data_IF_399543607642
#
_entry.id   IF_399543607642
#
_cell.length_a   1.000
_cell.length_b   1.000
_cell.length_c   1.000
_cell.angle_alpha   90.00
_cell.angle_beta   90.00
_cell.angle_gamma   90.00
#
_symmetry.space_group_name_H-M   'P 1'
#
loop_
_entity.id
_entity.type
_entity.pdbx_description
1 polymer ?
#
# COMPACT_ATOMS: atom_id res chain seq x y z
N UNK A 1 10.26 -30.46 86.79
CA UNK A 1 9.27 -30.08 86.65
C UNK A 1 8.67 -29.03 85.81
N UNK A 2 7.78 -28.76 85.97
CA UNK A 2 6.89 -27.79 85.25
C UNK A 2 6.53 -27.91 83.68
N UNK A 3 5.21 -28.38 83.28
CA UNK A 3 3.71 -28.60 83.32
C UNK A 3 3.43 -27.24 82.16
N UNK A 4 3.04 -28.75 81.24
CA UNK A 4 2.22 -28.58 79.87
C UNK A 4 1.29 -27.47 79.76
N UNK A 5 0.92 -26.48 79.03
CA UNK A 5 -0.42 -26.28 78.91
C UNK A 5 -0.81 -26.23 77.52
N UNK A 6 -1.76 -26.94 77.40
CA UNK A 6 -2.96 -27.05 76.31
C UNK A 6 -3.91 -26.17 75.71
N UNK A 7 -3.59 -25.24 74.96
CA UNK A 7 -4.28 -24.62 74.20
C UNK A 7 -5.36 -25.21 72.66
N UNK A 8 -6.57 -25.06 73.68
CA UNK A 8 -7.85 -25.74 72.46
C UNK A 8 -7.73 -24.72 71.32
N UNK A 9 -7.81 -25.65 70.08
CA UNK A 9 -8.21 -24.61 68.83
C UNK A 9 -9.78 -24.76 68.63
N UNK A 10 -10.28 -23.40 68.68
CA UNK A 10 -11.64 -22.85 68.55
C UNK A 10 -11.83 -23.08 67.05
N UNK A 11 -12.46 -23.67 66.43
CA UNK A 11 -12.59 -23.87 64.81
C UNK A 11 -14.39 -22.59 64.83
N UNK A 12 -14.12 -21.93 63.85
CA UNK A 12 -15.28 -20.84 63.52
C UNK A 12 -15.15 -20.98 61.81
N UNK A 13 -16.17 -21.59 61.07
CA UNK A 13 -16.59 -21.73 60.12
C UNK A 13 -17.41 -20.50 59.57
N UNK A 14 -16.40 -19.98 58.68
CA UNK A 14 -17.20 -18.61 57.98
C UNK A 14 -16.91 -18.53 56.72
N UNK A 15 -17.56 -19.34 56.03
CA UNK A 15 -17.26 -19.31 54.49
C UNK A 15 -17.62 -17.85 54.32
N UNK A 16 -17.35 -16.97 53.07
CA UNK A 16 -18.16 -15.87 52.48
C UNK A 16 -18.49 -16.19 51.09
N UNK A 17 -19.84 -15.88 50.68
CA UNK A 17 -20.08 -16.12 49.35
C UNK A 17 -19.49 -15.31 48.25
N UNK A 18 -19.11 -16.52 47.30
CA UNK A 18 -18.06 -15.93 46.16
C UNK A 18 -19.01 -15.14 45.25
N UNK A 19 -19.11 -13.99 45.18
CA UNK A 19 -20.37 -13.27 44.09
C UNK A 19 -19.56 -13.67 42.83
N UNK A 20 -20.32 -14.57 41.91
CA UNK A 20 -19.85 -14.57 40.67
C UNK A 20 -20.51 -13.48 39.74
N UNK A 21 -19.44 -12.64 39.43
CA UNK A 21 -19.46 -11.96 38.31
C UNK A 21 -19.66 -12.37 36.86
N UNK A 22 -20.70 -12.24 36.55
CA UNK A 22 -20.71 -12.24 34.71
C UNK A 22 -20.37 -11.62 34.39
N UNK A 23 -19.23 -11.44 33.54
CA UNK A 23 -18.90 -10.42 32.45
C UNK A 23 -18.79 -11.19 31.25
N UNK A 24 -19.58 -11.22 30.87
CA UNK A 24 -19.75 -11.38 29.51
C UNK A 24 -19.61 -10.22 28.60
N UNK A 25 -18.54 -9.51 29.08
CA UNK A 25 -17.92 -8.84 28.14
C UNK A 25 -17.77 -9.51 26.21
N UNK A 26 -18.70 -9.15 25.17
CA UNK A 26 -18.45 -9.74 24.03
C UNK A 26 -17.51 -8.62 23.70
N UNK A 27 -16.77 -9.06 23.39
CA UNK A 27 -15.05 -8.70 22.21
C UNK A 27 -16.40 -8.32 21.29
N UNK A 28 -16.45 -7.48 20.77
CA UNK A 28 -16.40 -7.20 18.75
C UNK A 28 -15.10 -7.06 18.63
N UNK A 29 -14.97 -8.54 18.31
CA UNK A 29 -13.94 -8.40 16.93
C UNK A 29 -14.28 -7.83 15.72
N UNK A 30 -13.93 -6.14 16.19
CA UNK A 30 -13.90 -5.81 14.30
C UNK A 30 -12.98 -6.70 13.37
N UNK A 31 -13.40 -7.62 12.48
CA UNK A 31 -12.87 -8.14 11.29
C UNK A 31 -12.40 -7.24 10.87
N UNK A 32 -11.35 -6.85 10.83
CA UNK A 32 -10.21 -6.09 10.31
C UNK A 32 -10.04 -6.97 8.69
N UNK A 33 -10.92 -6.58 7.62
CA UNK A 33 -10.30 -7.12 6.28
C UNK A 33 -8.81 -7.50 6.04
N UNK A 34 -8.49 -8.35 6.27
CA UNK A 34 -7.22 -8.56 5.25
C UNK A 34 -6.88 -7.66 4.24
N UNK A 35 -6.22 -6.73 4.52
CA UNK A 35 -5.44 -5.67 2.85
C UNK A 35 -5.03 -7.09 2.29
N UNK A 36 -5.37 -7.15 1.21
CA UNK A 36 -4.86 -7.90 0.00
C UNK A 36 -3.22 -7.49 0.02
N UNK A 37 -2.04 -7.84 0.71
CA UNK A 37 -0.99 -7.18 0.13
C UNK A 37 -0.66 -7.68 -1.59
N UNK A 38 0.02 -6.42 -1.81
CA UNK A 38 0.41 -6.51 -3.49
C UNK A 38 1.38 -7.42 -3.86
N UNK A 39 1.43 -8.54 -4.57
CA UNK A 39 1.70 -9.09 -5.51
C UNK A 39 2.91 -8.84 -5.93
N UNK A 40 4.52 -8.91 -5.78
CA UNK A 40 5.88 -8.60 -6.35
C UNK A 40 5.57 -8.21 -8.00
N UNK A 41 5.38 -9.01 -8.48
CA UNK A 41 4.99 -9.20 -10.06
C UNK A 41 3.84 -8.22 -10.40
N UNK A 42 2.85 -7.64 -9.58
CA UNK A 42 1.87 -6.83 -9.79
C UNK A 42 2.22 -4.74 -9.92
N UNK A 43 3.90 -5.03 -9.17
CA UNK A 43 4.85 -3.34 -9.17
C UNK A 43 5.13 -2.60 -10.53
N UNK A 44 5.67 -3.86 -11.28
CA UNK A 44 6.58 -3.35 -12.58
C UNK A 44 4.86 -2.78 -13.33
N UNK A 45 4.47 -3.71 -13.88
CA UNK A 45 3.32 -3.53 -14.79
C UNK A 45 2.54 -2.27 -14.34
N UNK A 46 2.14 -2.22 -12.96
CA UNK A 46 1.59 -0.82 -12.17
C UNK A 46 2.30 0.69 -12.45
N UNK A 47 3.51 0.40 -12.02
CA UNK A 47 4.63 1.38 -12.89
C UNK A 47 4.24 1.42 -14.06
N UNK A 48 4.16 1.06 -15.25
CA UNK A 48 4.64 1.36 -15.95
C UNK A 48 2.74 1.83 -16.78
N UNK A 49 1.61 1.19 -16.26
CA UNK A 49 0.29 2.06 -16.24
C UNK A 49 0.61 3.24 -15.68
N UNK A 50 1.37 3.51 -14.88
CA UNK A 50 0.76 4.77 -14.06
C UNK A 50 1.77 5.95 -15.14
N UNK A 51 3.13 5.61 -15.64
CA UNK A 51 3.82 6.45 -16.89
C UNK A 51 3.03 6.36 -17.75
N UNK A 52 2.30 5.36 -18.54
CA UNK A 52 2.05 5.71 -19.80
C UNK A 52 0.38 6.49 -19.45
N UNK A 53 -0.46 6.19 -18.77
CA UNK A 53 -1.62 6.81 -18.25
C UNK A 53 -1.09 8.42 -18.65
N UNK A 54 -0.44 9.20 -17.45
CA UNK A 54 0.30 10.19 -17.45
C UNK A 54 0.65 10.88 -18.77
N UNK A 55 1.55 10.01 -19.40
CA UNK A 55 1.88 10.64 -20.97
C UNK A 55 0.36 10.52 -22.04
N UNK A 56 -0.18 9.71 -21.61
CA UNK A 56 -1.66 9.59 -22.50
C UNK A 56 -2.78 11.12 -22.13
N UNK A 57 -2.74 11.17 -20.83
CA UNK A 57 -3.43 12.80 -20.36
C UNK A 57 -2.40 13.76 -20.67
N UNK A 58 -1.19 14.24 -20.61
CA UNK A 58 -0.72 15.10 -21.35
C UNK A 58 -0.56 14.99 -22.85
N UNK A 59 -0.82 14.42 -23.37
CA UNK A 59 -1.41 14.47 -24.84
C UNK A 59 -2.78 14.69 -25.23
N UNK A 60 -3.73 14.45 -24.26
CA UNK A 60 -4.98 14.86 -24.54
C UNK A 60 -5.62 16.05 -23.89
N UNK A 61 -4.78 16.66 -23.12
CA UNK A 61 -5.19 17.97 -22.22
C UNK A 61 -5.45 18.93 -23.38
N UNK A 62 -6.39 19.60 -23.32
CA UNK A 62 -6.22 21.06 -23.91
C UNK A 62 -5.73 22.03 -23.13
N UNK A 63 -5.96 22.17 -21.80
CA UNK A 63 -5.24 23.47 -20.70
C UNK A 63 -4.08 23.35 -20.52
N UNK A 64 -3.56 24.54 -21.38
CA UNK A 64 -1.74 24.22 -20.86
C UNK A 64 -1.74 24.45 -19.52
N UNK A 65 -2.45 24.71 -18.44
CA UNK A 65 -1.16 24.48 -17.11
C UNK A 65 -1.46 22.76 -16.91
N UNK A 66 -2.39 22.47 -17.39
CA UNK A 66 -2.41 21.01 -16.70
C UNK A 66 -2.07 20.31 -17.77
N UNK A 67 -1.51 20.53 -18.88
CA UNK A 67 -0.08 19.56 -20.13
C UNK A 67 1.33 19.93 -19.29
N UNK A 68 0.95 21.36 -18.58
CA UNK A 68 2.77 21.71 -18.45
C UNK A 68 3.28 20.65 -16.88
N UNK A 69 1.94 20.83 -15.85
CA UNK A 69 1.70 20.27 -14.93
C UNK A 69 1.92 18.26 -14.86
N UNK A 70 1.57 17.87 -16.08
CA UNK A 70 1.73 16.72 -16.30
C UNK A 70 3.00 16.08 -17.05
N UNK A 71 3.56 16.95 -17.75
CA UNK A 71 5.07 17.03 -18.47
C UNK A 71 5.79 16.74 -17.50
N UNK A 72 5.75 17.58 -16.05
CA UNK A 72 6.78 17.59 -14.51
C UNK A 72 6.57 16.13 -14.15
N UNK A 73 5.55 16.18 -13.84
CA UNK A 73 4.72 15.01 -13.30
C UNK A 73 5.48 13.43 -14.26
N UNK A 74 5.24 13.65 -15.15
CA UNK A 74 6.40 12.10 -16.05
C UNK A 74 7.68 12.53 -16.02
N UNK A 75 8.04 13.24 -16.47
CA UNK A 75 9.27 13.43 -15.99
C UNK A 75 9.79 12.45 -14.33
N UNK A 76 9.38 13.14 -13.44
CA UNK A 76 9.63 12.82 -12.19
C UNK A 76 9.16 11.42 -12.00
N UNK A 77 8.18 10.87 -12.32
CA UNK A 77 7.36 9.39 -12.30
C UNK A 77 8.63 8.66 -13.32
N UNK A 78 8.63 8.87 -14.56
CA UNK A 78 10.23 8.03 -15.50
C UNK A 78 11.41 8.09 -14.19
N UNK A 79 12.06 9.06 -14.36
CA UNK A 79 13.20 8.92 -13.02
C UNK A 79 12.78 7.86 -11.49
N UNK A 80 11.92 7.96 -11.28
CA UNK A 80 11.93 7.57 -9.67
C UNK A 80 11.13 6.43 -9.94
N UNK A 81 10.62 5.84 -10.80
CA UNK A 81 10.03 4.40 -11.14
C UNK A 81 11.17 3.72 -11.79
N UNK A 82 12.18 3.76 -12.77
CA UNK A 82 13.32 3.25 -12.90
C UNK A 82 14.39 2.99 -11.77
N UNK A 83 14.44 4.24 -11.25
CA UNK A 83 15.04 4.07 -9.58
C UNK A 83 14.77 2.76 -8.53
N UNK A 84 13.52 3.05 -8.71
CA UNK A 84 12.90 1.72 -7.85
C UNK A 84 13.22 0.48 -8.63
N UNK A 85 12.45 0.35 -9.30
CA UNK A 85 13.09 -0.92 -10.62
C UNK A 85 14.04 -1.65 -10.23
N UNK A 86 15.30 -0.60 -10.56
CA UNK A 86 16.93 -0.99 -10.24
C UNK A 86 17.00 -1.59 -9.14
N UNK A 87 16.92 -0.78 -8.41
CA UNK A 87 16.71 -1.28 -6.63
C UNK A 87 16.44 -2.23 -6.73
N UNK A 88 14.95 -2.82 -7.30
CA UNK A 88 14.06 -3.60 -6.49
C UNK A 88 14.59 -5.10 -7.43
N UNK A 89 15.13 -4.72 -8.75
CA UNK A 89 16.14 -5.71 -9.78
C UNK A 89 17.12 -6.32 -9.16
N UNK A 90 18.08 -5.56 -8.08
CA UNK A 90 19.39 -5.82 -7.31
C UNK A 90 19.11 -6.75 -6.16
N UNK A 91 17.88 -6.26 -5.72
CA UNK A 91 17.29 -7.61 -4.36
C UNK A 91 17.05 -8.91 -4.73
N UNK A 92 18.35 -9.83 -4.26
CA UNK A 92 17.60 -11.45 -4.41
C UNK A 92 16.42 -11.98 -4.16
N UNK A 93 15.98 -11.45 -2.83
CA UNK A 93 14.74 -11.97 -1.82
C UNK A 93 13.68 -11.71 -3.13
N UNK A 94 13.41 -10.35 -3.61
CA UNK A 94 12.37 -10.31 -4.16
C UNK A 94 12.28 -10.81 -5.27
N UNK A 95 13.06 -11.48 -5.92
CA UNK A 95 12.28 -13.43 -6.80
C UNK A 95 12.87 -13.07 -8.10
N UNK A 96 13.58 -11.99 -8.40
CA UNK A 96 14.52 -11.91 -9.57
C UNK A 96 13.81 -11.22 -10.78
N UNK A 97 14.27 -10.88 -11.94
CA UNK A 97 13.98 -10.33 -12.78
C UNK A 97 12.70 -11.30 -13.98
N UNK A 98 12.86 -12.41 -13.95
CA UNK A 98 12.00 -12.97 -14.73
C UNK A 98 10.46 -13.12 -14.43
N UNK A 99 10.41 -13.12 -13.14
CA UNK A 99 8.99 -12.55 -12.27
C UNK A 99 8.84 -11.50 -11.83
N UNK A 100 9.55 -10.51 -11.61
CA UNK A 100 9.19 -9.29 -11.64
C UNK A 100 9.07 -8.46 -12.50
N UNK A 101 9.91 -8.57 -13.95
CA UNK A 101 9.36 -8.22 -15.36
C UNK A 101 7.89 -9.06 -16.27
N UNK A 102 7.59 -10.18 -15.47
CA UNK A 102 6.47 -10.32 -16.38
C UNK A 102 5.18 -9.84 -16.39
N UNK A 103 5.07 -9.45 -17.68
CA UNK A 103 3.85 -8.21 -17.85
C UNK A 103 3.09 -9.01 -18.08
N UNK A 104 1.47 -8.88 -17.36
CA UNK A 104 0.73 -10.06 -17.94
C UNK A 104 0.12 -9.71 -19.17
N UNK A 105 -0.04 -10.78 -20.12
CA UNK A 105 -0.77 -10.87 -21.78
C UNK A 105 -2.21 -9.77 -21.85
N UNK A 106 -2.49 -8.96 -22.82
CA UNK A 106 -3.93 -8.53 -23.17
C UNK A 106 -4.42 -9.55 -24.05
N UNK A 107 -4.85 -10.43 -24.41
CA UNK A 107 -5.28 -11.05 -25.33
C UNK A 107 -6.04 -10.61 -26.37
N UNK A 108 -5.59 -10.12 -27.45
CA UNK A 108 -6.04 -9.22 -28.37
C UNK A 108 -5.26 -8.98 -29.82
N UNK A 109 -4.30 -9.27 -29.98
CA UNK A 109 -3.40 -8.83 -31.02
C UNK A 109 -2.43 -9.80 -31.77
N UNK A 110 -2.60 -10.57 -32.35
CA UNK A 110 -2.29 -11.56 -33.24
C UNK A 110 -0.74 -10.99 -33.43
N UNK A 111 0.55 -11.50 -32.72
CA UNK A 111 1.74 -10.92 -33.29
C UNK A 111 2.59 -9.65 -32.12
N UNK A 112 1.61 -9.39 -31.65
CA UNK A 112 2.12 -8.25 -30.72
C UNK A 112 2.24 -8.87 -29.06
N UNK A 113 2.67 -8.54 -28.59
CA UNK A 113 3.78 -8.58 -27.07
C UNK A 113 2.24 -8.48 -26.37
N UNK A 114 2.84 -8.48 -24.96
CA UNK A 114 1.67 -8.25 -23.65
C UNK A 114 1.52 -6.62 -24.07
N UNK A 115 0.20 -6.05 -23.57
CA UNK A 115 -0.30 -5.14 -24.07
C UNK A 115 -0.59 -5.00 -22.56
N UNK A 116 -0.06 -3.48 -21.74
CA UNK A 116 -1.20 -2.96 -20.73
C UNK A 116 -2.05 -1.59 -20.90
N UNK A 117 -3.38 -2.50 -20.37
CA UNK A 117 -4.88 -1.65 -21.03
C UNK A 117 -4.74 -0.91 -20.00
N UNK A 118 -4.72 0.80 -20.80
CA UNK A 118 -4.69 2.10 -20.65
C UNK A 118 -6.19 2.67 -20.61
N UNK A 119 -6.48 3.58 -19.52
CA UNK A 119 -7.80 4.22 -19.41
C UNK A 119 -7.52 5.59 -19.90
N UNK A 120 -8.94 5.86 -21.08
CA UNK A 120 -9.36 7.20 -21.58
C UNK A 120 -9.59 8.09 -20.60
N UNK A 121 -9.31 9.26 -20.21
CA UNK A 121 -9.85 10.13 -19.46
C UNK A 121 -10.58 11.56 -20.03
N UNK A 122 -11.38 11.61 -19.73
CA UNK A 122 -12.40 12.81 -20.34
C UNK A 122 -12.10 13.90 -19.54
N UNK A 123 -11.69 14.42 -18.23
CA UNK A 123 -11.27 15.75 -17.74
C UNK A 123 -10.85 15.32 -16.77
N UNK A 124 -10.53 16.34 -15.66
CA UNK A 124 -9.22 16.46 -14.87
C UNK A 124 -9.93 15.50 -13.91
N UNK A 125 -11.10 15.49 -13.54
CA UNK A 125 -11.33 14.78 -12.38
C UNK A 125 -11.66 13.71 -12.51
N UNK A 126 -12.12 13.05 -13.79
CA UNK A 126 -11.54 11.41 -13.89
C UNK A 126 -9.98 11.08 -13.95
N UNK A 127 -9.02 11.80 -14.09
CA UNK A 127 -7.65 11.72 -14.21
C UNK A 127 -7.19 11.63 -12.63
N UNK A 128 -7.90 12.88 -11.93
CA UNK A 128 -7.82 12.79 -10.60
C UNK A 128 -7.74 11.57 -9.74
N UNK A 129 -9.08 10.92 -10.04
CA UNK A 129 -9.45 9.74 -9.30
C UNK A 129 -8.71 8.44 -10.01
N UNK A 130 -8.09 9.13 -10.69
CA UNK A 130 -7.43 7.50 -11.38
C UNK A 130 -6.01 7.75 -10.46
N UNK A 131 -5.15 8.79 -10.36
CA UNK A 131 -3.77 9.54 -9.70
C UNK A 131 -4.19 9.24 -8.02
N UNK A 132 -5.55 9.23 -7.38
CA UNK A 132 -5.54 8.89 -6.01
C UNK A 132 -5.73 7.11 -5.77
N UNK A 133 -6.29 6.39 -7.25
CA UNK A 133 -6.13 4.71 -7.12
C UNK A 133 -4.24 4.22 -7.25
N UNK A 134 -4.03 5.45 -7.61
CA UNK A 134 -1.82 4.71 -7.93
C UNK A 134 -1.42 4.99 -6.48
N UNK A 135 -1.93 6.13 -5.61
CA UNK A 135 -1.39 6.61 -4.34
C UNK A 135 -1.81 5.33 -3.39
N UNK A 136 -3.08 5.34 -3.49
CA UNK A 136 -3.70 3.73 -2.63
C UNK A 136 -2.83 2.64 -2.98
N UNK A 137 -2.58 2.26 -3.88
CA UNK A 137 -1.53 1.32 -4.68
C UNK A 137 0.00 1.58 -3.97
N UNK A 138 0.48 2.86 -3.68
CA UNK A 138 1.76 2.85 -3.17
C UNK A 138 2.07 2.84 -1.73
N UNK A 139 1.12 3.18 -0.92
CA UNK A 139 0.20 3.25 0.14
C UNK A 139 0.49 1.63 0.52
N UNK A 140 -0.63 1.09 -0.37
CA UNK A 140 -0.37 -0.63 -0.25
C UNK A 140 1.43 -1.38 0.25
N UNK A 141 2.01 -0.88 -0.87
CA UNK A 141 3.82 -1.33 -0.64
C UNK A 141 3.97 -1.50 0.86
N UNK A 142 3.54 -0.47 1.65
CA UNK A 142 4.50 -0.75 2.90
C UNK A 142 4.20 -2.22 3.56
N UNK A 143 3.12 -2.41 3.23
CA UNK A 143 2.43 -3.95 4.03
C UNK A 143 3.22 -4.97 2.79
N UNK A 144 3.35 -4.95 1.64
CA UNK A 144 3.98 -6.16 0.95
C UNK A 144 6.08 -5.80 1.02
N UNK A 145 6.10 -4.86 1.25
CA UNK A 145 7.68 -4.69 1.06
C UNK A 145 8.37 -4.78 2.53
N UNK A 146 7.74 -4.92 3.43
CA UNK A 146 8.09 -4.71 4.79
C UNK A 146 9.12 -4.01 5.28
N UNK A 147 8.65 -3.21 6.55
CA UNK A 147 8.77 -1.59 6.80
C UNK A 147 10.84 -1.81 7.07
N UNK A 148 10.90 -2.92 7.32
CA UNK A 148 12.55 -3.28 7.85
C UNK A 148 13.10 -3.39 6.54
N UNK A 149 12.87 -4.46 6.06
CA UNK A 149 13.99 -4.49 4.82
C UNK A 149 14.31 -4.25 3.57
N UNK A 150 13.57 -2.91 3.44
CA UNK A 150 13.26 -2.00 2.28
C UNK A 150 12.94 -0.56 1.88
N UNK A 151 13.62 -0.62 3.03
CA UNK A 151 13.85 1.25 3.54
C UNK A 151 14.13 2.13 2.18
N UNK A 152 14.50 1.40 1.39
CA UNK A 152 15.42 2.04 0.37
C UNK A 152 13.97 2.20 -0.90
N UNK A 153 13.69 1.22 -0.96
CA UNK A 153 12.64 1.01 -1.89
C UNK A 153 11.43 1.42 -1.49
N UNK A 154 11.24 2.16 0.09
CA UNK A 154 10.09 2.86 0.25
C UNK A 154 10.30 4.48 0.52
N UNK A 155 11.60 4.55 0.59
CA UNK A 155 12.16 6.05 0.24
C UNK A 155 11.49 6.48 -1.17
N UNK A 156 12.39 5.82 -2.67
CA UNK A 156 12.07 6.05 -3.55
C UNK A 156 10.59 5.99 -3.96
N UNK A 157 9.83 5.17 -3.25
CA UNK A 157 8.20 5.43 -3.24
C UNK A 157 7.17 6.89 -2.88
N UNK A 158 8.19 6.77 -1.59
CA UNK A 158 7.67 8.17 -0.80
C UNK A 158 7.12 9.56 -2.04
N UNK A 159 8.68 9.85 -2.68
CA UNK A 159 9.12 10.66 -3.54
C UNK A 159 7.99 10.12 -4.87
N UNK A 160 7.68 9.44 -4.87
CA UNK A 160 6.54 9.22 -6.09
C UNK A 160 5.27 9.77 -5.77
N UNK A 161 4.93 9.18 -4.55
CA UNK A 161 3.92 9.28 -3.88
C UNK A 161 3.83 11.23 -3.37
N UNK A 162 4.85 11.76 -2.89
CA UNK A 162 4.92 13.20 -3.02
C UNK A 162 4.83 13.79 -4.56
N UNK A 163 5.22 13.08 -5.40
CA UNK A 163 5.44 13.76 -6.99
C UNK A 163 3.78 13.89 -7.23
N UNK A 164 2.64 13.23 -7.16
CA UNK A 164 1.47 12.42 -7.47
C UNK A 164 0.72 13.55 -6.34
N UNK A 165 1.37 13.81 -5.00
CA UNK A 165 -0.04 15.08 -4.07
C UNK A 165 0.71 16.50 -4.57
N UNK A 166 1.76 16.76 -5.46
CA UNK A 166 2.56 17.80 -6.06
C UNK A 166 1.31 18.38 -7.01
N UNK A 167 1.07 17.44 -8.18
CA UNK A 167 0.33 17.36 -9.13
C UNK A 167 -1.16 17.73 -8.80
N UNK A 168 -1.45 16.97 -7.68
CA UNK A 168 -3.03 16.84 -7.41
C UNK A 168 -3.32 18.84 -6.75
N UNK A 169 -2.02 19.07 -6.42
CA UNK A 169 -2.18 20.58 -5.48
C UNK A 169 -1.95 20.94 -6.93
N UNK A 170 -1.52 21.41 -7.54
CA UNK A 170 -1.49 22.07 -9.18
C UNK A 170 -2.68 22.09 -9.95
N UNK A 171 -3.50 20.88 -10.19
CA UNK A 171 -4.41 20.85 -10.82
C UNK A 171 -5.77 21.21 -10.08
N UNK A 172 -5.49 21.83 -8.99
CA UNK A 172 -6.42 22.83 -7.93
C UNK A 172 -6.50 24.37 -8.39
N UNK A 173 -4.90 24.56 -9.49
CA UNK A 173 -4.66 26.12 -9.76
C UNK A 173 -4.82 26.15 -11.09
N UNK A 174 -5.82 25.17 -11.89
CA UNK A 174 -5.73 25.14 -13.16
C UNK A 174 -6.95 25.51 -13.79
#
# INVERSE_FOLDING_TARGET
>A
MRSKRTYRRNNLTGRPATRKRDATRKRDSKKGGARKSINNNEIVPTFLHMLNTVKLYHWKTTNFATHKATDELYGTLNGKIDEFVEVMLGKREMGGRPKLLAIPSVAGCAGAGPLIKLGVYSNNEAFKKQIESYKDFLLKLNGSLGLDMNVDLLAIRDEILAAFNQFLYLLTLS
#
